data_IF_076843206472
#
_entry.id   IF_076843206472
#
_cell.length_a   1.000
_cell.length_b   1.000
_cell.length_c   1.000
_cell.angle_alpha   90.00
_cell.angle_beta   90.00
_cell.angle_gamma   90.00
#
_symmetry.space_group_name_H-M   'P 1'
#
loop_
_entity.id
_entity.type
_entity.pdbx_description
1 polymer ?
#
# COMPACT_ATOMS: atom_id res chain seq x y z
N UNK A 1 1.36 -7.98 12.90
CA UNK A 1 1.69 -6.34 13.68
C UNK A 1 3.39 -6.69 13.35
N UNK A 2 4.07 -5.23 13.29
CA UNK A 2 5.18 -4.59 13.15
C UNK A 2 5.45 -3.56 14.50
N UNK A 3 6.60 -3.47 14.84
CA UNK A 3 7.36 -2.56 15.43
C UNK A 3 7.43 -1.16 14.75
N UNK A 4 6.95 -0.33 15.37
CA UNK A 4 7.33 1.41 14.28
C UNK A 4 9.16 1.36 14.45
N UNK A 5 9.45 0.40 15.21
CA UNK A 5 11.31 1.48 15.10
C UNK A 5 12.16 -0.48 14.82
N UNK A 6 12.98 0.00 14.42
CA UNK A 6 13.87 -0.94 14.11
C UNK A 6 14.38 -1.40 15.46
N UNK A 7 16.01 -2.86 15.27
CA UNK A 7 16.34 -2.96 16.66
C UNK A 7 17.62 -1.90 16.67
N UNK A 8 17.85 -1.46 16.04
CA UNK A 8 19.04 -0.03 15.56
C UNK A 8 18.51 1.57 16.42
N UNK A 9 16.72 1.32 16.78
CA UNK A 9 16.13 2.77 17.23
C UNK A 9 15.28 3.42 15.92
N UNK A 10 16.16 3.17 14.37
CA UNK A 10 15.37 3.85 13.54
C UNK A 10 13.89 3.32 13.05
N UNK A 11 13.26 4.23 12.87
CA UNK A 11 11.60 4.29 12.44
C UNK A 11 11.90 3.15 11.09
N UNK A 12 10.70 2.31 11.21
CA UNK A 12 11.03 1.13 10.33
C UNK A 12 10.67 1.69 8.72
N UNK A 13 10.12 2.83 8.69
CA UNK A 13 9.77 3.44 7.24
C UNK A 13 11.58 4.11 6.79
N UNK A 14 12.05 3.89 7.64
CA UNK A 14 13.48 4.55 6.93
C UNK A 14 14.31 3.56 6.38
N UNK A 15 14.08 2.32 5.87
CA UNK A 15 15.00 0.95 5.78
C UNK A 15 14.75 0.95 4.51
N UNK A 16 13.68 2.18 3.53
CA UNK A 16 13.13 1.73 2.36
C UNK A 16 13.56 3.11 1.42
N UNK A 17 15.20 3.42 1.32
CA UNK A 17 15.77 4.14 -0.17
C UNK A 17 14.76 3.46 -1.72
N UNK A 18 15.21 4.59 -2.45
CA UNK A 18 14.46 4.74 -3.60
C UNK A 18 14.70 3.37 -4.62
N UNK A 19 16.20 3.17 -4.54
CA UNK A 19 16.38 1.50 -4.96
C UNK A 19 16.26 0.51 -4.46
N UNK A 20 16.02 0.17 -3.19
CA UNK A 20 15.20 -0.83 -2.61
C UNK A 20 14.28 -0.92 -3.06
N UNK A 21 13.14 -0.01 -2.87
CA UNK A 21 11.85 0.18 -3.34
C UNK A 21 11.47 -0.32 -4.76
N UNK A 22 12.53 -0.12 -5.56
CA UNK A 22 12.50 -0.17 -7.06
C UNK A 22 12.76 -1.39 -7.24
N UNK A 23 13.54 -1.98 -6.83
CA UNK A 23 13.86 -3.52 -6.63
C UNK A 23 13.07 -4.57 -6.64
N UNK A 24 12.29 -4.19 -4.99
CA UNK A 24 11.00 -4.85 -4.69
C UNK A 24 9.83 -5.19 -5.86
N UNK A 25 9.42 -3.46 -5.95
CA UNK A 25 8.60 -4.07 -7.07
C UNK A 25 8.60 -3.99 -8.00
N UNK A 26 9.95 -4.32 -8.96
CA UNK A 26 10.35 -5.16 -10.13
C UNK A 26 10.13 -6.55 -9.50
N UNK A 27 10.42 -7.16 -8.62
CA UNK A 27 11.02 -8.61 -7.99
C UNK A 27 9.11 -8.68 -7.65
N UNK A 28 8.22 -8.45 -7.62
CA UNK A 28 7.27 -8.39 -6.88
C UNK A 28 6.08 -8.99 -8.30
N UNK A 29 6.67 -8.12 -9.24
CA UNK A 29 5.84 -7.74 -11.00
C UNK A 29 6.41 -9.29 -11.50
N UNK A 30 7.82 -9.58 -11.47
CA UNK A 30 8.47 -10.56 -11.97
C UNK A 30 8.06 -11.96 -11.26
N UNK A 31 8.06 -12.25 -9.79
CA UNK A 31 8.05 -13.07 -9.21
C UNK A 31 7.25 -12.91 -7.85
N UNK A 32 6.00 -12.63 -8.22
CA UNK A 32 5.11 -12.06 -6.94
C UNK A 32 5.17 -13.22 -5.71
N UNK A 33 5.54 -14.54 -5.63
CA UNK A 33 5.44 -15.97 -4.68
C UNK A 33 7.05 -15.32 -4.00
N UNK A 34 7.83 -15.08 -4.36
CA UNK A 34 9.46 -14.65 -4.30
C UNK A 34 9.10 -13.25 -2.88
N UNK A 35 8.74 -12.32 -3.44
CA UNK A 35 8.47 -11.14 -2.53
C UNK A 35 7.00 -11.34 -1.24
N UNK A 36 6.14 -12.20 -1.70
CA UNK A 36 5.35 -12.97 -1.03
C UNK A 36 6.47 -13.64 0.26
N UNK A 37 6.59 -14.66 0.10
CA UNK A 37 7.71 -15.26 1.20
C UNK A 37 8.76 -14.79 1.75
N UNK A 38 9.57 -13.79 1.70
CA UNK A 38 10.44 -12.80 1.92
C UNK A 38 9.56 -11.67 2.94
N UNK A 39 8.64 -11.27 2.16
CA UNK A 39 7.50 -10.48 3.61
C UNK A 39 7.20 -10.87 4.37
N UNK A 40 6.40 -12.25 4.17
CA UNK A 40 6.29 -12.92 5.28
C UNK A 40 6.90 -13.72 5.94
N UNK A 41 8.55 -14.19 5.81
CA UNK A 41 9.56 -13.87 6.54
C UNK A 41 10.03 -13.19 7.93
N UNK A 42 10.04 -11.92 6.70
CA UNK A 42 10.10 -10.32 7.54
C UNK A 42 9.22 -10.27 8.94
N UNK A 43 8.15 -10.44 8.00
CA UNK A 43 6.74 -10.20 9.08
C UNK A 43 6.96 -10.87 10.47
N UNK A 44 7.28 -12.44 10.51
CA UNK A 44 7.15 -13.13 11.65
C UNK A 44 8.06 -12.63 12.12
N UNK A 45 9.19 -12.21 11.75
CA UNK A 45 10.89 -12.35 12.23
C UNK A 45 10.66 -10.95 13.06
N UNK A 46 9.88 -9.95 12.31
CA UNK A 46 9.66 -8.71 13.06
C UNK A 46 9.21 -9.29 14.49
N UNK A 47 7.91 -9.73 14.66
CA UNK A 47 7.36 -10.51 15.69
C UNK A 47 8.04 -11.51 16.75
N UNK A 48 8.62 -11.98 16.55
CA UNK A 48 9.52 -12.66 17.28
C UNK A 48 10.44 -11.67 17.75
N UNK A 49 11.37 -10.74 17.31
CA UNK A 49 12.16 -10.12 17.85
C UNK A 49 11.61 -9.03 18.97
N UNK A 50 10.03 -8.38 18.18
CA UNK A 50 9.23 -8.08 19.42
C UNK A 50 9.22 -8.56 20.36
N UNK A 51 8.58 -9.90 20.71
CA UNK A 51 8.34 -10.46 21.49
C UNK A 51 9.83 -10.82 22.39
N UNK A 52 10.88 -11.28 21.60
CA UNK A 52 12.39 -11.75 22.36
C UNK A 52 12.54 -10.22 23.15
N UNK A 53 12.39 -8.86 22.50
CA UNK A 53 12.52 -7.56 23.55
C UNK A 53 11.50 -7.63 24.54
N UNK A 54 10.74 -7.98 24.76
CA UNK A 54 9.86 -8.13 26.14
C UNK A 54 10.29 -9.46 27.10
N UNK A 55 10.82 -10.52 26.72
CA UNK A 55 11.26 -11.61 27.33
C UNK A 55 12.10 -10.96 28.37
N UNK A 56 11.75 -11.75 29.83
CA UNK A 56 12.95 -10.83 30.81
C UNK A 56 14.59 -11.99 30.60
N UNK A 57 15.38 -11.08 31.09
CA UNK A 57 16.88 -11.36 30.83
C UNK A 57 17.25 -12.26 32.32
N UNK A 58 16.76 -13.58 32.14
CA UNK A 58 17.50 -14.32 32.93
C UNK A 58 18.77 -14.55 33.02
N UNK A 59 19.64 -14.69 34.60
CA UNK A 59 20.82 -15.47 34.63
C UNK A 59 21.28 -16.42 33.74
N UNK A 60 22.46 -16.24 32.94
CA UNK A 60 22.76 -17.28 32.27
C UNK A 60 22.00 -17.98 31.07
N UNK A 61 20.72 -16.85 30.85
CA UNK A 61 19.95 -16.77 29.34
C UNK A 61 20.40 -16.34 28.05
N UNK A 62 21.03 -16.84 27.45
CA UNK A 62 21.76 -16.44 25.86
C UNK A 62 20.69 -15.74 25.07
N UNK A 63 20.88 -14.98 24.00
CA UNK A 63 20.05 -14.47 23.11
C UNK A 63 19.18 -14.78 22.18
N UNK A 64 20.12 -16.02 21.69
CA UNK A 64 19.95 -17.09 21.14
C UNK A 64 18.44 -17.87 22.00
N UNK A 65 18.41 -18.00 23.15
CA UNK A 65 17.10 -19.01 24.14
C UNK A 65 16.25 -17.96 24.36
N UNK A 66 16.67 -16.77 24.49
CA UNK A 66 15.69 -15.51 23.98
C UNK A 66 14.55 -15.70 23.09
N UNK A 67 15.17 -15.73 21.76
CA UNK A 67 14.84 -15.85 20.79
C UNK A 67 13.75 -17.37 20.44
N UNK A 68 14.39 -18.18 20.46
CA UNK A 68 13.46 -19.84 20.56
C UNK A 68 12.60 -19.35 21.54
N UNK A 69 12.38 -18.81 22.52
CA UNK A 69 11.61 -18.51 23.51
C UNK A 69 10.58 -17.65 22.83
N UNK A 70 10.39 -16.42 22.53
CA UNK A 70 9.81 -15.88 21.50
C UNK A 70 9.30 -16.51 20.40
N UNK A 71 9.63 -17.19 19.74
CA UNK A 71 9.05 -17.69 18.95
C UNK A 71 8.17 -18.95 19.23
N UNK A 72 8.62 -19.68 20.42
CA UNK A 72 7.48 -20.60 20.47
C UNK A 72 6.40 -19.98 20.86
N UNK A 73 6.10 -18.86 21.77
CA UNK A 73 5.27 -18.01 22.15
C UNK A 73 4.48 -18.03 20.72
N UNK A 74 4.71 -16.93 20.32
CA UNK A 74 4.61 -15.79 18.71
C UNK A 74 3.45 -17.08 18.03
N UNK A 75 4.27 -18.60 18.09
CA UNK A 75 3.79 -19.58 17.17
C UNK A 75 3.12 -20.63 17.85
N UNK A 76 2.84 -20.84 18.82
CA UNK A 76 2.58 -22.01 19.67
C UNK A 76 1.83 -21.48 20.84
N UNK A 77 2.19 -20.86 21.86
CA UNK A 77 0.94 -20.41 22.54
C UNK A 77 0.23 -18.87 22.32
N UNK A 78 0.61 -17.89 21.46
CA UNK A 78 -0.49 -16.83 21.02
C UNK A 78 -1.12 -17.30 19.61
N UNK A 79 -0.73 -18.22 18.84
CA UNK A 79 -0.85 -18.40 17.72
C UNK A 79 -0.80 -17.06 16.91
N UNK A 80 -0.03 -16.36 17.01
CA UNK A 80 -0.07 -15.36 15.68
C UNK A 80 0.28 -15.73 14.34
N UNK A 81 0.56 -16.77 14.34
CA UNK A 81 1.12 -17.46 12.63
C UNK A 81 0.53 -19.15 12.59
N UNK A 82 0.33 -19.39 11.45
CA UNK A 82 -0.14 -18.04 10.51
C UNK A 82 -0.89 -17.33 10.33
N UNK A 83 -0.58 -15.99 9.78
CA UNK A 83 -1.40 -14.93 9.63
C UNK A 83 -1.61 -14.38 8.21
N UNK A 84 -2.26 -13.36 7.79
CA UNK A 84 -2.43 -13.07 6.55
C UNK A 84 -0.91 -12.35 5.65
N UNK A 85 -0.69 -12.57 4.46
CA UNK A 85 0.75 -12.54 3.82
C UNK A 85 0.65 -10.76 4.02
N UNK A 86 1.78 -10.43 4.09
CA UNK A 86 2.01 -9.37 4.07
C UNK A 86 2.07 -8.32 2.90
N UNK A 87 2.73 -9.17 1.91
CA UNK A 87 2.14 -9.15 0.09
C UNK A 87 0.92 -8.78 -0.04
N UNK A 88 -0.45 -9.21 0.53
CA UNK A 88 -1.74 -8.46 0.27
C UNK A 88 -2.91 -7.93 1.27
N UNK A 89 -1.79 -7.77 2.52
CA UNK A 89 -2.53 -7.22 3.58
C UNK A 89 -1.80 -6.34 4.29
N UNK A 90 -1.64 -4.91 4.53
CA UNK A 90 -0.42 -4.18 4.87
C UNK A 90 -0.55 -4.88 6.46
N UNK A 91 0.20 -4.95 7.23
CA UNK A 91 0.37 -5.01 8.95
C UNK A 91 0.15 -3.49 10.01
N UNK A 92 -0.63 -4.37 10.76
CA UNK A 92 -0.98 -3.15 11.75
C UNK A 92 0.45 -3.29 12.30
N UNK A 93 1.20 -1.96 12.92
CA UNK A 93 1.96 -1.00 13.30
C UNK A 93 1.64 -0.70 14.72
N UNK A 94 2.06 -1.14 15.92
CA UNK A 94 1.73 -1.13 16.91
C UNK A 94 3.02 -1.51 18.09
N UNK A 95 3.51 -0.67 19.18
CA UNK A 95 4.32 -1.63 20.17
C UNK A 95 3.77 -2.21 21.47
N UNK A 96 2.64 -1.58 21.68
CA UNK A 96 2.61 -2.13 23.04
C UNK A 96 1.20 -3.52 22.94
N UNK A 97 1.25 -4.04 21.33
CA UNK A 97 0.56 -4.95 21.65
C UNK A 97 0.82 -6.46 21.99
N UNK A 98 2.37 -6.62 21.66
CA UNK A 98 2.99 -7.92 22.35
C UNK A 98 3.46 -7.47 23.67
N UNK A 99 3.74 -6.54 24.09
CA UNK A 99 3.67 -6.28 25.62
C UNK A 99 2.77 -6.67 26.45
N UNK A 100 1.40 -6.30 25.64
CA UNK A 100 0.33 -6.41 26.36
C UNK A 100 -0.10 -8.08 26.38
N UNK A 101 -0.18 -8.32 24.97
CA UNK A 101 -0.34 -10.06 25.33
C UNK A 101 0.72 -10.97 26.75
N UNK A 102 1.97 -10.05 26.69
CA UNK A 102 3.04 -11.24 27.33
C UNK A 102 2.45 -10.32 29.09
N UNK A 103 1.63 -9.51 29.30
CA UNK A 103 1.63 -9.11 30.44
C UNK A 103 -0.06 -10.08 31.22
N UNK A 104 -0.20 -10.28 29.77
CA UNK A 104 -1.95 -11.20 29.92
C UNK A 104 -2.77 -10.03 29.82
N UNK A 105 -2.58 -9.02 29.31
CA UNK A 105 -3.75 -7.80 29.52
C UNK A 105 -4.75 -8.00 28.18
N UNK A 106 -3.98 -8.54 27.13
CA UNK A 106 -4.61 -9.39 26.21
C UNK A 106 -4.34 -10.75 26.26
N UNK A 107 -5.28 -11.69 25.91
CA UNK A 107 -5.42 -13.08 25.47
C UNK A 107 -6.24 -13.22 24.44
N UNK A 108 -5.12 -14.39 23.44
CA UNK A 108 -5.59 -14.51 22.32
C UNK A 108 -6.31 -15.87 22.27
N UNK A 109 -7.42 -15.50 21.70
CA UNK A 109 -8.38 -16.57 21.62
C UNK A 109 -8.77 -16.95 19.75
N UNK A 110 -9.28 -17.95 19.74
CA UNK A 110 -9.15 -18.15 18.37
C UNK A 110 -10.09 -19.07 17.88
N UNK A 111 -11.23 -18.88 16.65
CA UNK A 111 -11.99 -19.64 16.29
C UNK A 111 -13.59 -18.78 17.35
N UNK A 112 -14.17 -17.51 17.20
CA UNK A 112 -15.30 -17.60 17.44
C UNK A 112 -16.43 -18.55 16.46
N UNK A 113 -17.53 -19.09 17.67
CA UNK A 113 -18.25 -19.89 16.61
C UNK A 113 -19.91 -19.05 16.43
N UNK A 114 -20.08 -18.65 18.13
CA UNK A 114 -21.93 -18.52 18.35
C UNK A 114 -21.81 -17.46 19.38
N UNK A 115 -22.95 -17.18 19.95
CA UNK A 115 -23.39 -16.76 21.62
C UNK A 115 -24.21 -17.89 22.26
N UNK A 116 -23.58 -18.35 23.22
CA UNK A 116 -23.85 -19.50 23.77
C UNK A 116 -25.03 -19.07 24.94
N UNK A 117 -25.20 -17.52 25.26
CA UNK A 117 -25.74 -16.65 26.18
C UNK A 117 -25.42 -15.41 26.45
N UNK A 118 -26.44 -14.63 27.00
CA UNK A 118 -26.38 -13.65 26.77
C UNK A 118 -25.48 -12.80 27.32
N UNK A 119 -24.16 -13.18 27.56
CA UNK A 119 -23.03 -12.73 28.43
C UNK A 119 -21.76 -14.21 28.42
N UNK A 120 -22.00 -14.77 26.83
CA UNK A 120 -21.28 -15.93 26.65
C UNK A 120 -20.89 -16.02 24.94
N UNK A 121 -19.97 -16.51 24.89
CA UNK A 121 -19.29 -16.10 23.44
C UNK A 121 -18.29 -18.06 23.38
N UNK A 122 -19.04 -18.76 22.75
CA UNK A 122 -18.71 -20.42 22.19
C UNK A 122 -17.73 -20.21 21.10
N UNK A 123 -16.53 -20.61 21.57
CA UNK A 123 -15.47 -20.91 20.44
C UNK A 123 -15.70 -22.20 20.03
N UNK A 124 -15.14 -22.70 18.33
CA UNK A 124 -14.96 -23.20 18.23
C UNK A 124 -14.55 -24.40 18.50
N UNK A 125 -13.46 -24.71 19.63
CA UNK A 125 -13.18 -25.84 20.31
C UNK A 125 -13.63 -26.30 21.29
N UNK A 126 -14.93 -25.74 21.63
CA UNK A 126 -16.13 -25.93 22.51
C UNK A 126 -16.09 -24.85 23.68
N UNK A 127 -14.80 -24.47 24.29
CA UNK A 127 -14.78 -22.98 25.17
C UNK A 127 -16.03 -22.13 25.13
N UNK A 128 -16.24 -21.64 26.49
CA UNK A 128 -16.96 -21.12 26.28
C UNK A 128 -16.35 -19.73 27.02
N UNK A 129 -16.16 -18.64 26.65
CA UNK A 129 -16.03 -17.08 27.38
C UNK A 129 -17.18 -16.40 27.89
N UNK A 130 -16.75 -16.13 29.25
CA UNK A 130 -17.90 -15.27 29.91
C UNK A 130 -17.25 -13.59 29.45
N UNK A 131 -18.39 -12.83 29.07
CA UNK A 131 -17.82 -11.51 28.56
C UNK A 131 -18.59 -10.81 28.55
N UNK A 132 -18.26 -9.05 28.91
CA UNK A 132 -19.21 -7.85 28.87
C UNK A 132 -20.04 -7.36 27.71
N UNK A 133 -18.47 -7.80 26.85
CA UNK A 133 -18.46 -7.15 25.26
C UNK A 133 -18.10 -7.70 24.15
N UNK A 134 -18.66 -7.68 23.34
CA UNK A 134 -18.11 -7.83 22.13
C UNK A 134 -17.73 -7.07 20.81
N UNK A 135 -16.85 -6.43 20.52
CA UNK A 135 -16.26 -5.76 19.33
C UNK A 135 -15.77 -6.05 17.81
N UNK A 136 -16.81 -6.56 17.00
CA UNK A 136 -16.75 -6.59 15.79
C UNK A 136 -15.39 -5.73 14.61
N UNK A 137 -14.73 -6.24 15.05
CA UNK A 137 -13.55 -5.29 13.84
C UNK A 137 -13.16 -6.25 12.78
N UNK A 138 -14.49 -6.25 11.96
CA UNK A 138 -14.83 -7.32 10.75
C UNK A 138 -14.53 -5.99 9.35
N UNK A 139 -14.01 -5.27 9.55
CA UNK A 139 -13.67 -4.24 8.49
C UNK A 139 -15.00 -3.17 7.72
N UNK A 140 -14.98 -3.05 6.61
CA UNK A 140 -16.22 -2.00 6.01
C UNK A 140 -16.45 -2.50 5.19
N UNK A 141 -17.76 -2.55 4.90
CA UNK A 141 -18.59 -2.45 3.36
C UNK A 141 -17.91 -1.30 2.66
N UNK A 142 -17.64 -2.01 1.44
CA UNK A 142 -17.36 -0.64 0.10
C UNK A 142 -18.45 -0.41 -0.44
N UNK A 143 -18.92 0.87 -0.50
CA UNK A 143 -19.97 1.59 -1.19
C UNK A 143 -19.71 2.66 -1.91
N UNK A 144 -20.15 2.38 -3.45
CA UNK A 144 -20.18 3.43 -4.54
C UNK A 144 -21.34 3.99 -4.62
N UNK A 145 -22.05 3.93 -3.52
CA UNK A 145 -23.39 4.28 -4.12
C UNK A 145 -23.24 5.88 -4.38
N UNK A 146 -22.57 6.43 -4.48
CA UNK A 146 -22.36 8.03 -4.46
C UNK A 146 -22.27 7.99 -6.03
N UNK A 147 -21.77 6.77 -6.95
CA UNK A 147 -21.29 7.35 -8.06
C UNK A 147 -22.37 6.25 -8.79
N UNK A 148 -23.61 5.82 -8.77
CA UNK A 148 -24.15 4.26 -9.00
C UNK A 148 -23.82 4.53 -10.97
N UNK A 149 -23.28 5.29 -11.90
CA UNK A 149 -22.91 5.09 -12.80
C UNK A 149 -21.47 4.44 -13.05
N UNK A 150 -20.84 4.23 -12.17
CA UNK A 150 -19.52 3.65 -11.85
C UNK A 150 -19.53 2.18 -12.39
N UNK A 151 -18.90 1.75 -12.98
CA UNK A 151 -18.80 0.27 -13.97
C UNK A 151 -18.08 -0.45 -12.69
N UNK A 152 -18.65 -1.94 -12.91
CA UNK A 152 -18.20 -2.66 -11.51
C UNK A 152 -17.13 -4.40 -12.11
N UNK A 153 -16.33 -4.85 -11.72
CA UNK A 153 -16.03 -6.57 -11.79
C UNK A 153 -15.73 -6.54 -13.33
N UNK A 154 -14.88 -5.89 -13.62
CA UNK A 154 -14.57 -5.99 -15.17
C UNK A 154 -15.27 -6.19 -16.07
N UNK A 155 -17.12 -5.61 -16.28
CA UNK A 155 -17.60 -5.76 -17.02
C UNK A 155 -17.97 -4.50 -17.81
N UNK A 156 -17.19 -4.13 -18.69
CA UNK A 156 -17.82 -2.84 -19.51
C UNK A 156 -19.20 -2.37 -19.76
N UNK A 157 -19.55 -1.35 -19.11
CA UNK A 157 -21.25 -1.38 -19.31
C UNK A 157 -21.91 -1.79 -18.71
N UNK A 158 -21.03 -2.57 -17.26
CA UNK A 158 -22.41 -2.88 -16.15
C UNK A 158 -22.37 -1.99 -15.49
N UNK A 159 -23.43 -1.17 -14.68
CA UNK A 159 -23.18 -0.60 -13.77
C UNK A 159 -23.28 -0.58 -12.43
N UNK A 160 -23.10 -0.20 -11.49
CA UNK A 160 -22.65 -0.27 -10.17
C UNK A 160 -23.95 -0.80 -9.39
N UNK A 161 -24.01 -1.84 -9.12
CA UNK A 161 -24.91 -1.99 -7.94
C UNK A 161 -24.76 -1.46 -6.53
N UNK A 162 -26.36 -1.30 -6.38
CA UNK A 162 -26.69 -0.45 -5.38
C UNK A 162 -25.82 -1.37 -4.29
N UNK A 163 -26.00 -0.73 -2.88
CA UNK A 163 -25.50 -1.89 -1.39
C UNK A 163 -27.06 -2.72 -1.38
N UNK A 164 -28.23 -2.15 -1.74
CA UNK A 164 -29.33 -2.59 -1.86
C UNK A 164 -29.44 -3.61 -2.57
N UNK A 165 -28.80 -3.41 -3.99
CA UNK A 165 -28.63 -4.99 -4.94
C UNK A 165 -28.32 -5.73 -4.49
N UNK A 166 -27.55 -6.02 -3.83
CA UNK A 166 -25.96 -6.19 -2.85
C UNK A 166 -26.78 -7.32 -1.78
N UNK A 167 -27.34 -6.52 -0.82
CA UNK A 167 -28.14 -7.41 0.01
C UNK A 167 -29.35 -8.61 -0.12
N UNK A 168 -30.19 -7.82 -1.39
CA UNK A 168 -31.31 -8.79 -2.10
C UNK A 168 -30.52 -9.77 -2.62
N UNK A 169 -29.62 -10.03 -2.96
CA UNK A 169 -28.93 -11.21 -4.00
C UNK A 169 -28.06 -11.56 -2.75
N UNK A 170 -27.45 -11.35 -1.65
CA UNK A 170 -26.88 -12.03 -0.54
C UNK A 170 -28.36 -12.60 -0.16
N UNK A 171 -29.16 -12.28 0.59
CA UNK A 171 -30.31 -12.76 0.84
C UNK A 171 -30.75 -14.32 -0.01
N UNK A 172 -30.59 -13.78 -1.23
CA UNK A 172 -31.24 -14.88 -2.43
C UNK A 172 -30.21 -16.06 -2.69
N UNK A 173 -29.07 -15.63 -2.50
CA UNK A 173 -27.88 -16.33 -2.35
C UNK A 173 -27.41 -17.72 -1.44
N UNK A 174 -27.89 -16.93 -0.38
CA UNK A 174 -27.47 -17.26 1.14
C UNK A 174 -28.94 -18.19 1.04
N UNK A 175 -30.01 -18.12 0.63
CA UNK A 175 -30.94 -18.92 0.35
C UNK A 175 -30.96 -20.04 -1.07
N UNK A 176 -30.00 -19.82 -1.72
CA UNK A 176 -29.48 -20.87 -2.72
C UNK A 176 -28.63 -21.73 -2.16
N UNK A 177 -27.37 -21.46 -1.40
CA UNK A 177 -26.14 -21.76 -0.49
C UNK A 177 -26.69 -22.79 0.51
N UNK A 178 -27.95 -22.49 1.24
CA UNK A 178 -27.87 -23.84 2.01
C UNK A 178 -27.85 -25.09 1.46
N UNK A 179 -27.60 -25.04 0.21
CA UNK A 179 -27.22 -26.52 -0.72
C UNK A 179 -25.84 -26.64 -1.39
N UNK A 180 -25.13 -25.72 -1.12
CA UNK A 180 -23.52 -25.85 -1.21
C UNK A 180 -22.20 -26.14 -0.69
N UNK A 181 -22.21 -27.36 -0.32
CA UNK A 181 -20.67 -27.96 0.38
C UNK A 181 -19.76 -27.41 0.47
N UNK A 182 -19.25 -26.45 -0.61
CA UNK A 182 -18.15 -25.24 -0.66
C UNK A 182 -18.41 -23.89 -0.31
N UNK A 183 -17.95 -23.49 0.85
CA UNK A 183 -18.41 -22.78 1.47
C UNK A 183 -17.79 -21.48 0.92
N UNK A 184 -18.06 -20.89 -0.58
CA UNK A 184 -17.40 -19.87 -1.20
C UNK A 184 -18.01 -19.10 -1.02
N UNK A 185 -16.88 -17.78 -0.01
CA UNK A 185 -17.52 -16.82 -0.05
C UNK A 185 -17.70 -16.08 -1.12
N UNK A 186 -18.90 -15.12 -1.50
CA UNK A 186 -18.94 -14.25 -2.43
C UNK A 186 -18.02 -13.31 -2.89
N UNK A 187 -17.40 -13.58 -4.29
CA UNK A 187 -16.35 -13.14 -4.82
C UNK A 187 -16.59 -11.21 -4.96
N UNK A 188 -15.60 -10.87 -4.23
CA UNK A 188 -16.11 -9.32 -3.80
C UNK A 188 -15.64 -8.18 -5.37
N UNK A 189 -16.89 -7.16 -5.45
CA UNK A 189 -16.76 -6.26 -6.45
C UNK A 189 -16.00 -5.38 -6.16
N UNK A 190 -15.31 -5.21 -7.11
CA UNK A 190 -14.66 -4.02 -7.22
C UNK A 190 -14.37 -3.23 -8.44
N UNK A 191 -14.25 -1.56 -8.15
CA UNK A 191 -14.69 -0.72 -9.05
C UNK A 191 -13.75 -0.77 -10.13
N UNK A 192 -14.48 -0.56 -11.43
CA UNK A 192 -13.29 -0.53 -13.05
C UNK A 192 -12.70 0.77 -12.94
N UNK A 193 -11.34 1.44 -12.77
CA UNK A 193 -10.69 2.59 -12.75
C UNK A 193 -9.37 2.02 -12.81
N UNK A 194 -9.00 2.69 -13.96
CA UNK A 194 -7.83 3.33 -14.64
C UNK A 194 -6.81 3.54 -13.69
N UNK A 195 -5.88 2.56 -13.26
CA UNK A 195 -4.57 2.72 -12.69
C UNK A 195 -5.51 3.10 -11.23
N UNK A 196 -6.40 2.60 -11.39
CA UNK A 196 -7.33 2.92 -9.64
C UNK A 196 -7.73 4.30 -9.35
N UNK A 197 -7.64 4.92 -10.27
CA UNK A 197 -8.11 6.07 -9.74
C UNK A 197 -8.94 6.99 -11.00
N UNK A 198 -9.11 6.52 -11.93
CA UNK A 198 -9.96 6.99 -13.06
C UNK A 198 -10.99 6.44 -13.26
N UNK A 199 -12.46 6.44 -12.99
CA UNK A 199 -12.94 5.72 -14.05
C UNK A 199 -13.22 5.97 -15.80
N UNK A 200 -12.82 5.10 -16.79
CA UNK A 200 -12.48 5.25 -18.25
C UNK A 200 -13.40 5.91 -18.50
N UNK A 201 -15.10 5.90 -18.40
CA UNK A 201 -16.13 6.58 -19.34
C UNK A 201 -15.81 8.07 -18.61
N UNK A 202 -15.58 8.55 -17.59
CA UNK A 202 -15.46 9.94 -16.67
C UNK A 202 -14.08 9.83 -16.39
N UNK A 203 -13.06 9.67 -16.63
CA UNK A 203 -11.71 10.12 -16.62
C UNK A 203 -11.26 11.47 -16.71
N UNK A 204 -12.03 12.05 -17.64
CA UNK A 204 -12.21 13.52 -17.66
C UNK A 204 -12.22 14.55 -16.80
N UNK A 205 -13.30 14.10 -15.80
CA UNK A 205 -14.04 14.86 -14.91
C UNK A 205 -14.21 14.07 -13.58
N UNK A 206 -14.23 12.98 -13.28
CA UNK A 206 -13.99 12.08 -12.01
C UNK A 206 -12.77 11.57 -11.81
N UNK A 207 -12.46 11.30 -10.62
CA UNK A 207 -10.91 10.63 -10.11
C UNK A 207 -11.54 10.07 -8.74
N UNK A 208 -11.62 8.54 -8.55
CA UNK A 208 -10.92 8.74 -7.16
C UNK A 208 -9.66 8.37 -6.55
N UNK A 209 -9.30 8.78 -5.42
CA UNK A 209 -8.54 9.00 -4.61
C UNK A 209 -8.52 8.37 -3.34
N UNK A 210 -7.46 7.65 -2.86
CA UNK A 210 -7.25 7.02 -1.70
C UNK A 210 -8.31 5.52 -1.34
N UNK A 211 -8.83 5.41 -3.15
CA UNK A 211 -9.16 3.48 -2.81
C UNK A 211 -8.10 2.75 -2.97
N UNK A 212 -6.76 3.19 -2.94
CA UNK A 212 -6.17 1.70 -3.10
C UNK A 212 -5.61 1.68 -2.08
N UNK A 213 -4.90 0.17 -1.73
CA UNK A 213 -4.54 -0.27 -0.34
C UNK A 213 -3.07 0.00 -0.92
N UNK A 214 -2.09 0.48 -0.92
CA UNK A 214 -0.40 0.78 -1.36
C UNK A 214 -0.26 0.21 0.00
N UNK A 215 1.46 -0.46 -0.15
CA UNK A 215 2.47 -0.85 0.85
C UNK A 215 3.12 0.23 1.81
N UNK A 216 3.07 1.63 0.88
CA UNK A 216 3.24 2.76 1.16
C UNK A 216 2.52 3.52 2.33
N UNK A 217 3.12 4.33 3.18
CA UNK A 217 2.57 5.40 3.50
C UNK A 217 1.10 5.98 2.62
N UNK A 218 0.25 6.09 3.25
CA UNK A 218 -1.28 6.45 2.46
C UNK A 218 -0.74 8.55 2.27
N UNK A 219 -0.77 8.80 3.24
CA UNK A 219 -0.20 10.62 2.47
C UNK A 219 0.75 10.41 1.72
N UNK A 220 1.67 9.85 1.10
CA UNK A 220 2.61 9.99 0.14
C UNK A 220 2.09 9.50 -1.34
N UNK A 221 1.64 8.40 -0.95
CA UNK A 221 0.27 8.23 -2.23
C UNK A 221 -0.49 8.66 -2.76
N UNK A 222 -1.29 9.43 -1.81
CA UNK A 222 -2.68 10.62 -2.20
C UNK A 222 -1.91 11.82 -2.43
N UNK A 223 -1.07 12.74 -2.06
CA UNK A 223 -0.24 13.38 -2.67
C UNK A 223 0.42 13.16 -4.12
N UNK A 224 1.00 11.87 -4.40
CA UNK A 224 1.60 11.52 -5.49
C UNK A 224 0.41 11.29 -6.46
N UNK A 225 -0.81 10.27 -6.29
CA UNK A 225 -1.88 10.35 -6.88
C UNK A 225 -2.63 12.27 -7.20
N UNK A 226 -2.36 12.77 -6.25
CA UNK A 226 -3.07 14.16 -6.56
C UNK A 226 -2.89 15.07 -7.40
N UNK A 227 -0.91 14.95 -7.39
CA UNK A 227 -0.07 15.42 -8.30
C UNK A 227 -0.37 15.14 -10.15
N UNK A 228 -0.05 13.85 -10.03
CA UNK A 228 -0.70 12.98 -10.96
C UNK A 228 -1.46 13.09 -11.95
N UNK A 229 -3.15 13.41 -11.19
CA UNK A 229 -4.69 13.93 -11.55
C UNK A 229 -4.51 15.54 -12.04
N UNK A 230 -3.68 16.43 -11.21
CA UNK A 230 -3.53 17.55 -11.62
C UNK A 230 -3.11 17.75 -12.92
N UNK A 231 -1.64 17.29 -13.20
CA UNK A 231 -0.74 17.13 -14.70
C UNK A 231 -1.80 16.71 -15.63
N UNK A 232 -2.70 15.29 -15.35
CA UNK A 232 -3.68 15.23 -16.35
C UNK A 232 -4.71 15.75 -16.73
N UNK A 233 -5.37 16.72 -15.62
CA UNK A 233 -6.84 17.47 -16.17
C UNK A 233 -6.22 18.85 -16.76
N UNK A 234 -4.68 19.44 -16.33
CA UNK A 234 -4.49 20.15 -16.59
C UNK A 234 -4.10 20.05 -18.23
N UNK A 235 -3.68 19.08 -18.54
CA UNK A 235 -3.59 18.86 -19.93
C UNK A 235 -4.34 18.60 -20.95
N UNK A 236 -5.81 17.89 -20.38
CA UNK A 236 -6.42 18.04 -21.12
C UNK A 236 -7.65 19.64 -21.15
N UNK A 237 -7.60 20.19 -19.90
CA UNK A 237 -7.94 21.41 -20.10
C UNK A 237 -7.23 22.27 -21.73
N UNK A 238 -5.97 21.81 -21.56
CA UNK A 238 -5.07 22.92 -22.28
C UNK A 238 -5.29 22.31 -23.81
N UNK A 239 -5.49 21.25 -24.19
CA UNK A 239 -6.09 20.62 -25.49
C UNK A 239 -7.70 21.05 -25.90
N UNK A 240 -8.53 20.95 -25.21
CA UNK A 240 -9.83 21.31 -25.26
C UNK A 240 -10.26 22.93 -25.12
N UNK A 241 -9.31 23.92 -24.60
CA UNK A 241 -9.07 25.11 -24.88
C UNK A 241 -8.17 25.32 -26.27
N UNK A 242 -8.07 24.70 -26.95
CA UNK A 242 -7.00 25.54 -28.14
C UNK A 242 -5.88 25.89 -27.58
N UNK A 243 -5.24 25.85 -26.58
CA UNK A 243 -4.01 26.09 -26.30
C UNK A 243 -2.85 25.37 -26.66
N UNK A 244 -3.17 24.28 -27.36
CA UNK A 244 -2.31 23.14 -27.65
C UNK A 244 -3.17 22.65 -28.56
N UNK A 245 -2.53 22.47 -29.92
CA UNK A 245 -2.56 21.49 -30.82
C UNK A 245 -2.46 20.00 -30.40
N UNK A 246 -3.06 19.04 -30.79
CA UNK A 246 -3.31 18.08 -30.50
C UNK A 246 -1.71 17.29 -31.35
N UNK A 247 -1.58 18.17 -32.40
CA UNK A 247 -0.47 17.76 -33.39
C UNK A 247 1.14 18.43 -32.56
N UNK A 248 0.61 19.45 -31.64
CA UNK A 248 2.08 20.25 -31.12
C UNK A 248 2.47 19.15 -29.82
N UNK A 249 1.31 18.35 -29.13
CA UNK A 249 1.77 17.13 -28.28
C UNK A 249 2.90 16.13 -28.69
N UNK A 250 2.75 15.79 -30.08
CA UNK A 250 3.38 14.57 -30.75
C UNK A 250 4.83 14.98 -30.73
N UNK A 251 5.55 16.42 -31.30
CA UNK A 251 6.72 16.23 -31.40
C UNK A 251 7.60 17.12 -30.64
N UNK A 252 7.11 18.49 -29.77
CA UNK A 252 8.45 18.45 -29.15
C UNK A 252 8.26 19.34 -27.61
N UNK A 253 6.73 18.17 -27.28
CA UNK A 253 6.01 18.68 -25.90
C UNK A 253 5.96 17.42 -25.54
N UNK A 254 6.88 16.96 -24.20
CA UNK A 254 6.12 15.63 -23.65
C UNK A 254 5.11 16.52 -22.50
N UNK A 255 3.95 16.30 -23.17
CA UNK A 255 3.03 16.36 -22.57
C UNK A 255 2.63 15.41 -21.04
N UNK A 256 2.68 15.60 -20.16
CA UNK A 256 2.36 14.87 -18.46
C UNK A 256 1.60 13.61 -19.01
N UNK A 257 1.42 12.56 -18.73
CA UNK A 257 1.15 11.54 -19.38
C UNK A 257 -0.51 12.14 -19.44
N UNK A 258 -1.15 11.51 -20.71
CA UNK A 258 -2.64 11.79 -21.43
C UNK A 258 -3.55 11.05 -20.85
N UNK A 259 -4.76 11.37 -20.55
CA UNK A 259 -5.48 9.74 -20.34
C UNK A 259 -5.55 9.38 -22.02
N UNK A 260 -5.24 8.26 -22.03
CA UNK A 260 -5.56 7.54 -23.39
C UNK A 260 -6.58 6.86 -23.88
N UNK A 261 -6.87 6.10 -24.98
CA UNK A 261 -8.70 6.12 -25.45
C UNK A 261 -9.16 5.23 -24.32
N UNK A 262 -10.41 5.28 -24.00
CA UNK A 262 -11.03 4.90 -23.34
C UNK A 262 -10.91 3.43 -23.20
N UNK A 263 -10.80 2.94 -24.75
CA UNK A 263 -10.16 1.02 -25.13
C UNK A 263 -9.07 0.50 -24.94
N UNK A 264 -8.16 2.09 -24.55
CA UNK A 264 -6.73 1.34 -23.61
C UNK A 264 -7.28 1.69 -22.29
N UNK A 265 -7.77 2.38 -21.75
CA UNK A 265 -8.31 2.45 -20.30
C UNK A 265 -8.92 1.10 -19.56
N UNK A 266 -9.74 1.01 -20.45
CA UNK A 266 -10.56 -0.38 -20.75
C UNK A 266 -9.90 -1.79 -20.11
N UNK A 267 -8.87 -1.86 -21.49
CA UNK A 267 -7.58 -3.13 -21.39
C UNK A 267 -6.86 -3.21 -19.95
N UNK A 268 -6.26 -2.01 -20.04
CA UNK A 268 -5.66 -1.59 -18.24
C UNK A 268 -6.97 -2.26 -17.03
N UNK A 269 -7.91 -1.71 -16.91
CA UNK A 269 -8.62 -2.33 -15.91
C UNK A 269 -9.65 -3.77 -16.45
N UNK A 270 -9.55 -4.41 -17.08
CA UNK A 270 -9.63 -5.81 -17.43
C UNK A 270 -8.05 -6.84 -17.39
N UNK A 271 -6.91 -5.77 -17.42
CA UNK A 271 -5.59 -6.87 -17.10
C UNK A 271 -5.44 -6.57 -15.26
N UNK A 272 -5.46 -5.52 -14.83
CA UNK A 272 -5.65 -5.80 -13.42
C UNK A 272 -6.93 -6.12 -12.62
N UNK A 273 -7.91 -5.94 -12.83
CA UNK A 273 -9.13 -7.19 -12.29
C UNK A 273 -8.70 -8.92 -12.69
N UNK A 274 -8.27 -8.89 -13.88
CA UNK A 274 -8.12 -10.33 -13.51
C UNK A 274 -6.50 -10.81 -12.86
N UNK A 275 -5.81 -9.86 -12.65
CA UNK A 275 -4.53 -10.09 -11.76
C UNK A 275 -4.81 -9.93 -10.50
N UNK A 276 -6.07 -8.81 -9.75
CA UNK A 276 -6.31 -8.94 -8.80
C UNK A 276 -7.42 -10.08 -8.32
N UNK A 277 -7.88 -11.14 -9.30
CA UNK A 277 -8.78 -12.30 -8.75
C UNK A 277 -7.92 -12.97 -8.53
N UNK A 278 -6.87 -13.46 -9.21
CA UNK A 278 -5.84 -14.43 -8.86
C UNK A 278 -5.27 -14.18 -7.81
N UNK A 279 -5.20 -13.19 -7.35
CA UNK A 279 -4.58 -12.75 -5.80
C UNK A 279 -5.52 -13.35 -4.86
N UNK A 280 -6.12 -12.78 -5.38
CA UNK A 280 -8.00 -13.09 -4.02
C UNK A 280 -8.37 -14.61 -4.28
N UNK A 281 -7.90 -15.39 -5.32
CA UNK A 281 -8.43 -17.14 -5.29
C UNK A 281 -6.67 -17.09 -4.09
N UNK A 282 -5.75 -16.72 -4.05
CA UNK A 282 -4.45 -17.19 -3.44
C UNK A 282 -4.72 -17.08 -1.89
N UNK A 283 -5.40 -15.39 -1.58
CA UNK A 283 -5.45 -14.79 -0.13
C UNK A 283 -6.39 -14.33 -0.30
N UNK A 284 -7.98 -14.51 0.31
CA UNK A 284 -8.89 -13.81 0.55
C UNK A 284 -9.08 -13.11 1.17
N UNK A 285 -8.33 -12.67 1.89
CA UNK A 285 -8.00 -11.18 3.17
C UNK A 285 -7.21 -10.23 2.35
N UNK A 286 -6.42 -10.51 1.07
CA UNK A 286 -6.26 -9.26 0.09
C UNK A 286 -7.16 -7.76 -0.03
N UNK A 287 -6.71 -6.98 0.46
CA UNK A 287 -7.43 -5.59 0.20
C UNK A 287 -7.69 -5.08 -0.97
N UNK A 288 -9.64 -4.93 -0.96
CA UNK A 288 -9.83 -4.55 -2.15
C UNK A 288 -9.36 -3.39 -3.33
N UNK A 289 -8.20 -2.11 -2.85
CA UNK A 289 -7.73 -1.61 -3.54
C UNK A 289 -5.85 -2.11 -3.83
N UNK A 290 -5.92 -3.48 -3.92
CA UNK A 290 -4.71 -3.56 -3.70
C UNK A 290 -3.64 -3.23 -5.10
N UNK A 291 -2.73 -2.76 -5.00
CA UNK A 291 -2.39 -2.13 -6.13
C UNK A 291 -0.94 -3.21 -6.85
N UNK A 292 -0.88 -2.97 -8.04
CA UNK A 292 0.36 -3.02 -8.54
C UNK A 292 1.80 -2.21 -8.78
N UNK A 293 2.12 -2.37 -7.78
CA UNK A 293 3.39 -1.49 -7.36
C UNK A 293 4.33 -1.03 -8.66
N UNK A 294 4.33 -2.04 -9.50
CA UNK A 294 5.20 -1.92 -10.08
C UNK A 294 5.21 -0.82 -11.86
N UNK A 295 3.49 -1.23 -12.04
CA UNK A 295 2.81 0.03 -12.71
C UNK A 295 2.18 0.86 -12.12
N UNK A 296 1.84 0.70 -11.11
CA UNK A 296 0.99 2.26 -10.29
C UNK A 296 1.97 2.90 -10.06
N UNK A 297 2.95 2.49 -9.26
CA UNK A 297 3.82 3.51 -8.97
C UNK A 297 4.55 4.15 -10.00
N UNK A 298 5.36 3.46 -11.22
CA UNK A 298 5.80 4.14 -12.38
C UNK A 298 4.76 5.32 -13.08
N UNK A 299 3.29 4.63 -13.01
CA UNK A 299 2.17 5.78 -13.91
C UNK A 299 2.19 6.67 -13.05
N UNK A 300 2.10 6.62 -11.83
CA UNK A 300 2.04 7.76 -11.00
C UNK A 300 3.00 9.00 -10.91
N UNK A 301 4.47 8.87 -10.76
CA UNK A 301 5.67 9.23 -11.03
C UNK A 301 5.81 9.91 -12.72
N UNK A 302 5.38 9.25 -13.30
CA UNK A 302 5.35 9.25 -14.68
C UNK A 302 4.43 10.49 -15.09
N UNK A 303 3.18 10.48 -14.55
CA UNK A 303 1.32 11.31 -14.58
C UNK A 303 2.55 12.39 -13.93
N UNK A 304 2.59 12.51 -12.93
CA UNK A 304 2.68 13.73 -11.97
C UNK A 304 4.37 14.33 -12.61
N UNK A 305 4.91 13.97 -13.22
CA UNK A 305 6.33 14.06 -13.86
C UNK A 305 7.33 14.77 -13.09
N UNK A 306 7.77 13.84 -12.29
CA UNK A 306 8.40 13.54 -10.49
C UNK A 306 10.03 13.92 -10.93
N UNK A 307 10.73 12.99 -12.12
CA UNK A 307 11.98 12.87 -12.39
C UNK A 307 12.45 11.90 -12.11
N UNK A 308 11.84 11.40 -10.73
CA UNK A 308 12.78 10.30 -10.50
C UNK A 308 13.07 8.96 -10.99
N UNK A 309 12.21 8.83 -11.84
CA UNK A 309 12.64 7.32 -12.82
C UNK A 309 13.77 7.53 -13.48
N UNK A 310 13.36 8.98 -14.15
CA UNK A 310 14.57 9.18 -15.41
C UNK A 310 15.93 9.55 -14.79
N UNK A 311 15.62 9.93 -13.65
CA UNK A 311 17.12 10.50 -13.12
C UNK A 311 17.98 9.43 -12.08
N UNK A 312 16.97 8.40 -11.61
CA UNK A 312 17.70 7.40 -10.62
C UNK A 312 17.51 6.03 -11.28
N UNK A 313 16.90 5.37 -11.61
CA UNK A 313 16.46 3.89 -12.16
C UNK A 313 17.22 3.36 -13.23
N UNK A 314 18.21 4.27 -14.08
CA UNK A 314 18.72 4.06 -15.16
C UNK A 314 20.27 4.21 -15.20
N UNK A 315 20.63 3.14 -14.25
CA UNK A 315 22.07 2.28 -14.04
C UNK A 315 23.21 3.02 -15.05
N UNK A 316 22.49 2.29 -16.10
CA UNK A 316 23.24 2.92 -17.46
C UNK A 316 22.97 4.22 -18.27
N UNK A 317 22.16 5.09 -17.57
CA UNK A 317 21.49 6.32 -18.56
C UNK A 317 22.18 7.24 -17.87
N UNK A 318 22.58 8.01 -19.36
CA UNK A 318 23.26 8.93 -19.34
C UNK A 318 23.05 10.08 -18.19
N UNK A 319 21.55 10.24 -18.16
CA UNK A 319 20.98 11.17 -16.86
C UNK A 319 21.17 10.91 -15.75
N UNK A 320 21.43 9.45 -15.35
CA UNK A 320 21.78 9.22 -13.84
C UNK A 320 22.90 9.45 -13.64
N UNK A 321 23.84 9.21 -14.69
CA UNK A 321 25.10 9.76 -13.96
C UNK A 321 25.65 11.06 -14.41
N UNK A 322 24.53 12.02 -15.12
CA UNK A 322 24.63 13.47 -15.25
C UNK A 322 23.80 13.81 -13.79
N UNK A 323 22.89 13.49 -12.95
CA UNK A 323 22.80 14.00 -11.81
C UNK A 323 24.21 13.36 -11.09
N UNK A 324 24.65 12.61 -10.52
CA UNK A 324 25.99 11.81 -9.68
C UNK A 324 26.82 12.36 -10.02
N UNK A 325 26.84 12.85 -11.03
CA UNK A 325 28.79 13.87 -11.84
C UNK A 325 28.56 15.78 -11.33
N UNK A 326 27.03 15.91 -11.46
CA UNK A 326 26.40 17.14 -11.28
C UNK A 326 26.55 17.88 -9.39
N UNK A 327 25.86 17.07 -9.43
CA UNK A 327 25.18 17.05 -7.54
C UNK A 327 24.80 15.62 -6.62
N UNK A 328 26.66 15.07 -6.67
CA UNK A 328 26.46 14.09 -5.85
C UNK A 328 26.23 13.85 -4.53
N UNK A 329 26.19 14.75 -3.79
CA UNK A 329 25.14 14.87 -2.55
C UNK A 329 23.65 14.66 -2.07
N UNK A 330 23.06 15.61 -3.96
CA UNK A 330 21.44 14.93 -3.56
C UNK A 330 20.89 13.50 -3.92
N UNK A 331 22.43 13.25 -5.19
CA UNK A 331 22.06 11.75 -5.72
C UNK A 331 22.13 10.72 -4.11
N UNK A 332 23.14 10.72 -3.95
CA UNK A 332 23.64 10.23 -2.18
C UNK A 332 22.28 10.17 -1.41
N UNK A 333 21.47 11.06 -1.19
CA UNK A 333 20.42 11.44 -0.22
C UNK A 333 19.13 10.94 -1.15
N UNK A 334 19.09 10.93 -1.98
CA UNK A 334 17.77 9.91 -3.02
C UNK A 334 18.02 8.75 -3.27
N UNK A 335 19.48 8.01 -2.94
CA UNK A 335 19.79 6.72 -2.78
C UNK A 335 19.97 6.26 -1.92
N UNK A 336 20.39 6.77 -1.12
CA UNK A 336 20.63 6.17 0.23
C UNK A 336 20.03 6.95 1.38
N UNK A 337 19.39 7.65 1.53
CA UNK A 337 18.09 8.76 2.19
C UNK A 337 16.97 7.28 2.00
N UNK A 338 15.84 7.61 3.60
CA UNK A 338 14.73 7.50 3.26
C UNK A 338 13.54 8.17 1.88
N UNK A 339 12.78 7.19 1.24
CA UNK A 339 11.99 7.85 0.33
C UNK A 339 10.71 8.98 0.86
N UNK A 340 10.73 10.18 0.48
CA UNK A 340 9.85 11.10 0.86
C UNK A 340 9.28 12.04 0.05
N UNK A 341 8.12 12.92 0.18
CA UNK A 341 7.40 13.29 -0.90
C UNK A 341 8.21 14.24 -1.10
N UNK A 342 9.06 15.10 -0.27
CA UNK A 342 10.01 16.86 -0.76
C UNK A 342 10.79 16.24 -2.50
N UNK A 343 11.39 15.22 -2.70
CA UNK A 343 12.03 14.32 -3.61
C UNK A 343 11.27 14.91 -4.95
N UNK A 344 10.20 14.28 -4.64
CA UNK A 344 8.82 14.47 -6.15
C UNK A 344 9.29 15.81 -6.72
N UNK A 345 9.16 16.94 -6.32
CA UNK A 345 9.45 18.31 -6.43
C UNK A 345 10.52 19.05 -6.76
N UNK A 346 11.88 18.10 -7.10
CA UNK A 346 12.92 18.41 -6.91
C UNK A 346 13.37 18.64 -9.31
N UNK A 347 12.97 17.93 -9.53
CA UNK A 347 13.63 18.22 -11.02
C UNK A 347 12.40 18.34 -11.65
N UNK A 348 12.49 19.36 -12.59
CA UNK A 348 12.12 20.36 -13.66
C UNK A 348 11.78 19.25 -15.01
N UNK A 349 11.07 18.17 -15.02
CA UNK A 349 11.23 17.00 -15.98
C UNK A 349 10.36 17.49 -17.46
N UNK A 350 9.82 18.51 -17.09
CA UNK A 350 9.41 19.54 -18.47
C UNK A 350 9.69 21.17 -18.94
N UNK A 351 10.79 21.11 -19.16
CA UNK A 351 11.54 22.26 -19.71
C UNK A 351 10.41 22.52 -21.06
N UNK A 352 9.75 21.87 -21.68
CA UNK A 352 8.94 21.61 -22.68
C UNK A 352 7.25 21.66 -22.36
N UNK A 353 7.16 21.97 -20.77
CA UNK A 353 5.71 21.89 -20.44
C UNK A 353 4.70 23.21 -21.29
N UNK A 354 3.35 22.65 -21.39
CA UNK A 354 2.40 23.62 -22.10
C UNK A 354 2.44 24.50 -21.21
N UNK A 355 2.65 25.87 -21.75
CA UNK A 355 2.60 27.16 -20.59
C UNK A 355 1.25 27.27 -20.18
N UNK A 356 1.93 27.75 -18.75
CA UNK A 356 0.28 27.50 -17.79
C UNK A 356 -0.11 26.20 -17.12
N UNK A 357 0.45 25.11 -18.06
CA UNK A 357 0.31 23.68 -17.26
C UNK A 357 1.50 22.90 -16.52
N UNK A 358 2.23 23.56 -16.78
CA UNK A 358 4.15 23.03 -16.44
C UNK A 358 4.08 22.54 -14.86
N UNK A 359 4.50 21.50 -14.46
CA UNK A 359 4.63 21.49 -12.76
C UNK A 359 5.89 22.60 -12.08
N UNK A 360 5.62 22.76 -11.14
CA UNK A 360 6.32 23.64 -10.57
C UNK A 360 7.00 23.25 -9.59
N UNK A 361 8.41 23.08 -9.52
CA UNK A 361 9.62 22.64 -8.72
C UNK A 361 9.40 23.36 -7.54
N UNK A 362 9.85 23.18 -6.38
CA UNK A 362 9.86 23.80 -5.10
C UNK A 362 11.34 24.33 -4.59
N UNK A 363 11.85 25.76 -4.70
CA UNK A 363 13.57 25.91 -4.60
C UNK A 363 13.58 25.06 -3.31
N UNK A 364 12.80 25.52 -2.07
CA UNK A 364 13.04 24.48 -1.18
C UNK A 364 13.34 22.71 -1.15
N UNK A 365 13.28 22.34 -1.97
CA UNK A 365 13.12 20.78 -2.17
C UNK A 365 14.22 20.21 -1.93
N UNK A 366 15.20 20.56 -2.53
CA UNK A 366 16.82 20.10 -1.96
C UNK A 366 17.06 19.90 -0.79
N UNK A 367 16.86 21.29 -0.38
CA UNK A 367 17.28 21.48 1.63
C UNK A 367 16.41 20.40 2.12
N UNK A 368 14.74 20.57 2.08
CA UNK A 368 14.09 19.67 2.65
C UNK A 368 14.44 18.20 2.61
N UNK A 369 14.65 17.45 1.82
CA UNK A 369 15.57 16.00 0.96
C UNK A 369 17.01 16.33 2.24
N UNK A 370 17.24 17.11 1.80
CA UNK A 370 18.75 17.31 3.04
C UNK A 370 18.46 17.08 4.29
N UNK A 371 17.32 17.57 4.71
CA UNK A 371 17.07 17.97 6.61
C UNK A 371 16.30 16.77 6.49
N UNK A 372 15.50 15.96 5.95
CA UNK A 372 14.74 14.79 6.10
C UNK A 372 15.81 13.65 6.50
N UNK A 373 17.05 13.39 5.14
CA UNK A 373 18.56 12.40 5.46
C UNK A 373 19.29 12.38 6.92
N UNK A 374 19.19 14.37 7.21
CA UNK A 374 19.73 14.63 8.43
C UNK A 374 19.38 14.05 9.73
N UNK A 375 17.99 14.51 9.39
CA UNK A 375 16.73 14.29 10.79
C UNK A 375 16.92 12.37 10.85
N UNK A 376 17.06 12.04 10.06
CA UNK A 376 16.91 10.32 10.76
C UNK A 376 18.39 10.33 11.33
N UNK A 377 19.58 11.19 10.59
CA UNK A 377 20.87 10.88 11.58
C UNK A 377 20.91 10.92 12.96
N UNK A 378 20.14 12.43 12.70
CA UNK A 378 20.44 12.61 14.15
C UNK A 378 19.16 12.02 15.27
N UNK A 379 18.03 11.33 14.33
CA UNK A 379 17.19 10.78 15.68
C UNK A 379 18.25 9.11 15.75
N UNK A 380 18.72 8.82 14.94
CA UNK A 380 19.95 7.13 15.66
C UNK A 380 20.74 8.27 16.64
N UNK A 381 21.70 9.34 16.42
CA UNK A 381 22.67 9.50 17.03
C UNK A 381 21.77 10.20 18.85
N UNK A 382 20.29 10.57 18.57
CA UNK A 382 19.29 11.16 19.83
C UNK A 382 18.14 10.72 19.44
N UNK A 383 17.97 9.26 20.28
CA UNK A 383 16.82 8.29 19.68
C UNK A 383 15.54 9.14 20.60
N UNK A 384 13.96 9.58 20.75
CA UNK A 384 13.38 10.20 21.05
C UNK A 384 12.83 9.37 22.64
N UNK A 385 12.36 9.95 23.09
CA UNK A 385 11.98 9.61 24.53
C UNK A 385 11.01 8.43 24.45
N UNK A 386 10.08 8.23 23.28
CA UNK A 386 8.86 7.17 23.22
C UNK A 386 10.24 6.23 22.87
N UNK A 387 11.30 5.70 22.05
CA UNK A 387 12.40 5.01 21.97
C UNK A 387 13.07 4.29 23.45
N UNK A 388 12.54 2.95 23.57
CA UNK A 388 12.90 2.54 24.70
C UNK A 388 13.70 1.20 23.89
N UNK A 389 15.07 1.61 24.63
CA UNK A 389 16.04 1.07 23.76
C UNK A 389 16.29 -0.52 24.47
N UNK A 390 15.98 -1.55 23.74
CA UNK A 390 15.69 -3.01 24.38
C UNK A 390 17.61 -3.29 24.82
#
# INVERSE_FOLDING_TARGET
MLSRYQDDGLPLDTQFPWPVMRLKYLVDHLAPWLTGALGDKFLVNQMISAAARSEPVEPGMTENDRWKRAEKRVRSDWRLVPCASMGHVPPAIQEEFVPALRRGDVEPVHGFKDFSGASEVLLVDGTILEVDAVIFCTGYNLDFSVMPELEMDGACGMPLRTAGDIYEQRSAADAVTNGLADGGLPQPHIPRLYHMIFPPRFASSVAVLSWMGPLETSWCVSELSSMALAQIWAGEIAVKSGQVSKQGLDGNYRAPARLPSLKEMNAQADSYHAWWRKQWQAERSIHHGYVQGYSFYRFLHEAAGTGLYENLDHIFSTRSWALWWRDRDLWTWLSKGPMNSYSWRLFDTNPRSIPGCGRRTWDGARQAVKDAVSGVRAYVEQPSADYIPV
#
